data_IF_229816858871
#
_entry.id   IF_229816858871
#
_cell.length_a   1.000
_cell.length_b   1.000
_cell.length_c   1.000
_cell.angle_alpha   90.00
_cell.angle_beta   90.00
_cell.angle_gamma   90.00
#
_symmetry.space_group_name_H-M   'P 1'
#
loop_
_entity.id
_entity.type
_entity.pdbx_description
1 polymer ?
#
# COMPACT_ATOMS: atom_id res chain seq x y z
N UNK A 1 -14.91 -23.89 -6.25
CA UNK A 1 -15.10 -24.05 -7.78
C UNK A 1 -14.20 -23.13 -8.58
N UNK A 2 -13.53 -21.92 -8.21
CA UNK A 2 -12.56 -20.79 -9.00
C UNK A 2 -11.03 -21.73 -8.64
N UNK A 3 -11.04 -22.46 -7.53
CA UNK A 3 -9.79 -23.05 -7.63
C UNK A 3 -9.31 -24.33 -8.70
N UNK A 4 -10.52 -24.68 -9.01
CA UNK A 4 -10.32 -25.40 -10.20
C UNK A 4 -10.04 -25.14 -11.56
N UNK A 5 -9.96 -23.65 -11.43
CA UNK A 5 -9.81 -22.83 -13.10
C UNK A 5 -8.16 -22.46 -12.93
N UNK A 6 -7.57 -21.94 -11.31
CA UNK A 6 -6.29 -21.92 -11.21
C UNK A 6 -5.50 -23.17 -12.00
N UNK A 7 -4.22 -22.97 -12.53
CA UNK A 7 -3.03 -23.61 -12.52
C UNK A 7 -1.98 -23.93 -11.18
N UNK A 8 -1.33 -25.11 -10.94
CA UNK A 8 -0.33 -25.13 -10.06
C UNK A 8 0.97 -23.79 -10.55
N UNK A 9 1.03 -23.71 -11.76
CA UNK A 9 1.82 -23.29 -11.78
C UNK A 9 2.05 -21.60 -12.32
N UNK A 10 0.57 -21.27 -12.13
CA UNK A 10 0.09 -19.61 -12.07
C UNK A 10 0.36 -19.17 -10.48
N UNK A 11 -0.07 -19.94 -9.68
CA UNK A 11 0.21 -20.14 -7.93
C UNK A 11 1.30 -20.11 -7.89
N UNK A 12 2.77 -20.70 -8.16
CA UNK A 12 3.97 -21.01 -7.90
C UNK A 12 5.09 -19.55 -8.73
N UNK A 13 4.26 -19.07 -9.57
CA UNK A 13 4.86 -17.79 -9.85
C UNK A 13 4.30 -16.97 -9.42
N UNK A 14 3.16 -16.66 -8.38
CA UNK A 14 3.01 -15.68 -7.63
C UNK A 14 4.29 -14.98 -6.71
N UNK A 15 4.01 -13.74 -6.95
CA UNK A 15 5.46 -12.53 -6.16
C UNK A 15 5.61 -13.14 -4.48
N UNK A 16 4.22 -13.62 -3.95
CA UNK A 16 4.44 -13.17 -2.75
C UNK A 16 4.71 -14.69 -2.34
N UNK A 17 4.38 -15.34 -2.96
CA UNK A 17 4.93 -17.24 -2.99
C UNK A 17 6.29 -16.96 -3.09
N UNK A 18 6.67 -16.55 -4.29
CA UNK A 18 8.37 -16.24 -3.80
C UNK A 18 8.83 -16.75 -2.84
N UNK A 19 8.87 -15.45 -2.62
CA UNK A 19 9.05 -14.34 -1.49
C UNK A 19 9.10 -15.02 -0.03
N UNK A 20 8.32 -15.49 -0.04
CA UNK A 20 7.65 -16.70 1.31
C UNK A 20 8.26 -18.06 1.93
N UNK A 21 8.90 -18.63 0.28
CA UNK A 21 9.41 -19.57 0.24
C UNK A 21 10.71 -19.20 0.36
N UNK A 22 10.80 -18.36 -0.08
CA UNK A 22 12.76 -18.22 0.18
C UNK A 22 12.93 -17.59 1.64
N UNK A 23 11.85 -17.21 2.43
CA UNK A 23 11.91 -16.82 3.75
C UNK A 23 12.13 -17.64 4.65
N UNK A 24 11.56 -18.96 4.48
CA UNK A 24 11.01 -19.80 4.83
C UNK A 24 12.62 -21.23 5.19
N UNK A 25 12.92 -20.86 3.52
CA UNK A 25 13.60 -21.77 3.37
C UNK A 25 15.53 -21.49 4.14
N UNK A 26 15.75 -20.19 3.72
CA UNK A 26 16.15 -18.82 4.94
C UNK A 26 16.16 -19.36 6.62
N UNK A 27 14.85 -19.73 6.83
CA UNK A 27 14.89 -20.14 8.21
C UNK A 27 14.61 -21.51 8.73
N UNK A 28 14.44 -22.85 7.47
CA UNK A 28 14.67 -24.00 7.99
C UNK A 28 13.01 -24.40 8.21
N UNK A 29 12.14 -22.92 7.79
CA UNK A 29 10.64 -23.77 8.20
C UNK A 29 10.08 -24.08 6.96
N UNK A 30 9.09 -24.79 7.06
CA UNK A 30 7.59 -25.18 6.11
C UNK A 30 7.13 -24.02 5.82
N UNK A 31 6.46 -23.98 4.40
CA UNK A 31 5.78 -23.47 4.41
C UNK A 31 3.96 -24.00 4.14
N UNK A 32 3.22 -23.39 4.65
CA UNK A 32 1.80 -23.98 4.81
C UNK A 32 0.93 -23.90 3.29
N UNK A 33 0.25 -24.54 3.20
CA UNK A 33 -0.53 -24.85 1.43
C UNK A 33 -1.54 -23.17 1.76
N UNK A 34 -1.86 -23.03 2.80
CA UNK A 34 -2.34 -21.70 2.65
C UNK A 34 -1.91 -20.19 1.87
N UNK A 35 -0.43 -20.15 2.06
CA UNK A 35 0.34 -19.53 1.35
C UNK A 35 0.37 -19.51 -0.01
N UNK A 36 -0.17 -20.89 -0.25
CA UNK A 36 -0.23 -21.53 -1.99
C UNK A 36 -1.58 -21.18 -2.43
N UNK A 37 -2.48 -21.16 -1.59
CA UNK A 37 -3.87 -21.32 -2.24
C UNK A 37 -4.60 -20.01 -1.88
N UNK A 38 -4.28 -18.86 -1.06
CA UNK A 38 -4.89 -17.77 -0.97
C UNK A 38 -5.08 -16.77 -2.12
N UNK A 39 -4.18 -16.96 -3.09
CA UNK A 39 -4.70 -16.36 -4.48
C UNK A 39 -6.04 -16.24 -5.09
N UNK A 40 -6.26 -18.24 -4.86
CA UNK A 40 -7.55 -18.37 -5.59
C UNK A 40 -8.52 -17.96 -4.73
N UNK A 41 -8.54 -18.28 -3.41
CA UNK A 41 -9.92 -17.37 -2.49
C UNK A 41 -9.73 -16.05 -3.00
N UNK A 42 -8.83 -15.14 -2.60
CA UNK A 42 -9.07 -13.75 -3.09
C UNK A 42 -9.49 -13.81 -4.79
N UNK A 43 -9.11 -14.36 -5.44
CA UNK A 43 -10.22 -14.34 -6.51
C UNK A 43 -11.62 -14.71 -6.52
N UNK A 44 -11.97 -15.34 -5.69
CA UNK A 44 -13.15 -15.79 -5.34
C UNK A 44 -13.69 -14.57 -4.44
N UNK A 45 -13.38 -13.81 -3.64
CA UNK A 45 -13.73 -12.01 -2.85
C UNK A 45 -13.59 -11.21 -3.87
N UNK A 46 -13.23 -11.40 -5.42
CA UNK A 46 -13.21 -10.64 -5.87
C UNK A 46 -14.35 -10.64 -7.39
N UNK A 47 -14.16 -11.94 -7.34
CA UNK A 47 -15.04 -12.06 -8.88
C UNK A 47 -16.64 -12.47 -8.21
N UNK A 48 -16.84 -12.43 -6.75
CA UNK A 48 -18.16 -12.35 -6.23
C UNK A 48 -19.19 -11.54 -6.35
N UNK A 49 -18.39 -10.23 -6.51
CA UNK A 49 -19.15 -8.90 -6.52
C UNK A 49 -19.24 -8.12 -7.71
N UNK A 50 -18.70 -9.36 -8.98
CA UNK A 50 -18.18 -8.90 -9.91
C UNK A 50 -18.19 -7.41 -10.51
N UNK A 51 -17.38 -6.82 -9.96
CA UNK A 51 -16.48 -5.51 -10.01
C UNK A 51 -15.73 -5.34 -11.54
N UNK A 52 -16.19 -4.24 -12.07
CA UNK A 52 -15.72 -3.86 -13.05
C UNK A 52 -13.96 -3.26 -13.07
N UNK A 53 -13.64 -2.82 -11.60
CA UNK A 53 -12.54 -2.22 -10.91
C UNK A 53 -12.52 -2.46 -9.78
N UNK A 54 -10.88 -2.79 -9.31
CA UNK A 54 -10.69 -3.18 -8.27
C UNK A 54 -9.08 -2.67 -7.39
N UNK A 55 -9.84 -1.44 -7.15
CA UNK A 55 -8.64 -0.66 -5.71
C UNK A 55 -7.52 -1.25 -5.66
N UNK A 56 -6.06 -1.41 -5.32
CA UNK A 56 -5.08 -2.44 -5.15
C UNK A 56 -3.98 -1.35 -5.34
N UNK A 57 -3.10 -1.98 -4.10
CA UNK A 57 -1.66 -1.11 -3.98
C UNK A 57 -0.83 -1.40 -5.62
N UNK A 58 0.28 -1.97 -5.67
CA UNK A 58 1.39 -2.03 -6.84
C UNK A 58 1.23 -3.54 -6.44
N UNK A 59 1.69 -4.04 -4.92
CA UNK A 59 2.00 -5.45 -4.93
C UNK A 59 0.53 -6.53 -4.93
N UNK A 60 -0.31 -5.69 -4.98
CA UNK A 60 -1.56 -6.79 -5.57
C UNK A 60 -2.09 -7.10 -6.94
N UNK A 61 -1.42 -6.29 -7.68
CA UNK A 61 -1.68 -6.06 -9.04
C UNK A 61 -1.80 -7.22 -9.61
N UNK A 62 -0.67 -8.48 -9.00
CA UNK A 62 -0.57 -9.78 -10.18
C UNK A 62 -1.97 -10.28 -9.75
N UNK A 63 -2.70 -10.12 -8.11
CA UNK A 63 -3.88 -10.82 -7.51
C UNK A 63 -4.78 -10.61 -8.38
N UNK A 64 -5.34 -9.56 -8.70
CA UNK A 64 -6.17 -8.98 -9.51
C UNK A 64 -5.98 -9.21 -11.09
N UNK A 65 -4.90 -9.45 -11.88
CA UNK A 65 -4.61 -10.44 -13.01
C UNK A 65 -4.93 -11.47 -13.43
N UNK A 66 -4.58 -12.05 -12.17
CA UNK A 66 -4.89 -13.79 -12.37
C UNK A 66 -6.22 -13.83 -11.70
N UNK A 67 -6.88 -13.42 -11.02
CA UNK A 67 -8.99 -13.07 -11.25
C UNK A 67 -9.22 -12.66 -12.38
N UNK A 68 -8.62 -12.10 -13.01
CA UNK A 68 -8.97 -11.36 -14.56
C UNK A 68 -8.46 -13.17 -15.35
N UNK A 69 -7.58 -13.83 -15.61
CA UNK A 69 -7.39 -15.19 -16.22
C UNK A 69 -8.34 -15.98 -15.55
N UNK A 70 -8.66 -16.00 -14.28
CA UNK A 70 -9.84 -16.99 -13.61
C UNK A 70 -10.73 -16.88 -14.70
N UNK A 71 -11.66 -15.85 -14.50
CA UNK A 71 -12.83 -15.22 -14.75
C UNK A 71 -12.73 -15.06 -16.32
N UNK A 72 -12.03 -15.27 -17.44
CA UNK A 72 -11.48 -15.52 -18.62
C UNK A 72 -12.08 -17.07 -19.15
N UNK A 73 -11.19 -17.55 -18.28
CA UNK A 73 -11.15 -19.00 -17.88
C UNK A 73 -12.32 -19.27 -18.37
N UNK A 74 -13.04 -18.83 -16.72
CA UNK A 74 -14.30 -19.34 -16.83
C UNK A 74 -15.19 -18.89 -17.86
N UNK A 75 -15.34 -18.11 -18.14
CA UNK A 75 -16.46 -17.46 -19.27
C UNK A 75 -16.41 -18.78 -20.09
N UNK A 76 -15.33 -18.71 -20.77
CA UNK A 76 -14.74 -19.31 -22.27
C UNK A 76 -15.25 -20.79 -22.14
N UNK A 77 -15.19 -21.47 -20.83
CA UNK A 77 -15.26 -22.85 -20.38
C UNK A 77 -16.69 -23.26 -20.59
N UNK A 78 -17.74 -22.28 -19.60
CA UNK A 78 -19.69 -22.65 -19.32
C UNK A 78 -19.82 -21.58 -19.75
N UNK A 79 -19.87 -20.02 -19.47
CA UNK A 79 -20.79 -19.15 -20.00
C UNK A 79 -20.12 -17.53 -19.59
N UNK A 80 -20.80 -16.28 -20.48
CA UNK A 80 -20.44 -15.03 -19.94
C UNK A 80 -20.85 -14.99 -18.27
N UNK A 81 -20.11 -15.30 -17.54
CA UNK A 81 -20.55 -15.24 -16.08
C UNK A 81 -20.12 -14.05 -15.47
N UNK A 82 -18.69 -13.72 -15.32
CA UNK A 82 -17.79 -12.79 -14.36
C UNK A 82 -17.08 -11.85 -15.55
N UNK A 83 -17.25 -10.18 -15.14
CA UNK A 83 -16.79 -8.96 -15.25
C UNK A 83 -14.89 -9.76 -15.44
N UNK A 84 -14.59 -8.93 -16.66
CA UNK A 84 -13.37 -9.01 -15.87
C UNK A 84 -12.70 -7.79 -15.86
N UNK A 85 -12.19 -8.33 -14.15
CA UNK A 85 -11.75 -7.06 -13.31
C UNK A 85 -10.65 -6.14 -13.77
N UNK A 86 -10.15 -4.85 -13.84
CA UNK A 86 -9.29 -3.99 -13.81
C UNK A 86 -8.77 -3.37 -12.72
N UNK A 87 -7.49 -3.19 -12.36
CA UNK A 87 -6.90 -2.74 -11.27
C UNK A 87 -6.66 -1.29 -11.22
N UNK A 88 -7.28 -0.70 -10.18
CA UNK A 88 -7.03 0.89 -10.32
C UNK A 88 -5.95 0.83 -9.20
N UNK A 89 -4.65 1.64 -9.96
CA UNK A 89 -3.65 1.86 -9.07
C UNK A 89 -3.40 3.16 -8.72
N UNK A 90 -3.34 3.98 -7.19
CA UNK A 90 -2.90 5.28 -7.22
C UNK A 90 -2.00 5.68 -7.78
N UNK A 91 -1.89 6.49 -8.41
CA UNK A 91 -0.32 7.14 -9.14
C UNK A 91 0.40 7.82 -7.97
N UNK A 92 -0.52 8.26 -7.22
CA UNK A 92 0.54 8.69 -5.68
C UNK A 92 0.15 8.00 -4.35
N UNK A 93 0.88 7.77 -3.32
CA UNK A 93 0.60 7.17 -2.16
C UNK A 93 0.42 5.25 -2.52
N UNK A 94 0.88 4.90 -3.57
CA UNK A 94 0.85 3.26 -3.76
C UNK A 94 1.50 2.67 -2.49
N UNK A 95 2.63 3.41 -2.45
CA UNK A 95 3.31 2.54 -1.33
C UNK A 95 3.68 3.74 -0.09
N UNK A 96 2.93 3.56 0.96
CA UNK A 96 3.52 4.99 2.20
C UNK A 96 4.47 3.97 2.83
N UNK A 97 5.34 4.93 3.07
CA UNK A 97 6.64 4.21 3.96
C UNK A 97 6.64 4.26 5.01
N UNK A 98 7.47 3.60 6.31
CA UNK A 98 7.43 3.70 7.63
C UNK A 98 8.16 5.44 7.79
N UNK A 99 7.65 5.88 9.00
CA UNK A 99 7.84 7.25 9.27
C UNK A 99 9.20 7.64 10.09
N UNK A 100 10.07 6.44 10.20
CA UNK A 100 11.03 6.13 11.28
C UNK A 100 12.59 5.33 10.22
N UNK A 101 11.49 4.89 9.33
CA UNK A 101 12.66 4.23 8.30
C UNK A 101 11.95 4.15 7.17
N UNK A 102 12.09 5.27 6.33
CA UNK A 102 11.60 5.96 4.78
C UNK A 102 12.12 5.27 4.09
N UNK A 103 12.83 3.91 4.19
CA UNK A 103 13.67 2.75 3.22
C UNK A 103 12.50 1.46 3.58
N UNK A 104 11.40 1.10 4.40
CA UNK A 104 10.96 0.23 4.80
C UNK A 104 9.46 1.01 4.59
N UNK A 105 8.53 0.05 3.95
CA UNK A 105 7.25 -0.03 3.91
C UNK A 105 6.32 -0.24 5.30
N UNK A 106 5.56 1.17 5.50
CA UNK A 106 4.75 1.16 6.88
C UNK A 106 3.92 -0.22 6.59
N UNK A 107 4.34 -0.66 7.99
CA UNK A 107 3.70 -2.09 8.42
C UNK A 107 3.51 -1.97 9.95
N UNK A 108 2.05 -2.71 9.70
CA UNK A 108 1.66 -2.67 11.30
C UNK A 108 2.24 -3.64 12.32
N UNK A 109 3.21 -4.49 11.75
CA UNK A 109 4.08 -5.38 12.44
C UNK A 109 5.56 -4.77 12.85
N UNK A 110 5.65 -3.36 12.57
CA UNK A 110 7.02 -2.52 13.07
C UNK A 110 7.09 -2.28 14.52
N UNK A 111 8.10 -2.95 14.58
CA UNK A 111 8.63 -3.30 16.01
C UNK A 111 8.46 -2.50 17.10
N UNK A 112 8.05 -1.01 16.81
CA UNK A 112 8.39 0.01 17.98
C UNK A 112 6.81 0.55 17.64
N UNK A 113 6.27 0.33 17.02
CA UNK A 113 4.79 1.35 16.36
C UNK A 113 4.82 2.90 15.97
N UNK A 114 6.12 3.39 16.06
CA UNK A 114 6.13 4.73 15.97
C UNK A 114 6.16 4.84 14.53
N UNK A 115 6.84 4.21 13.33
CA UNK A 115 6.55 3.89 11.96
C UNK A 115 5.40 4.39 11.64
N UNK A 116 4.34 3.82 12.08
CA UNK A 116 3.06 3.41 11.39
C UNK A 116 1.43 4.50 12.29
N UNK A 117 0.92 5.03 11.53
CA UNK A 117 0.06 5.68 12.07
C UNK A 117 -1.58 4.59 11.71
N UNK A 118 -2.04 4.60 13.30
CA UNK A 118 -2.71 3.52 13.32
C UNK A 118 -4.36 4.35 13.07
N UNK A 119 -5.54 3.97 12.58
CA UNK A 119 -6.70 4.74 12.71
C UNK A 119 -6.93 5.03 14.19
N UNK A 120 -7.03 3.94 14.98
CA UNK A 120 -7.83 4.17 16.07
C UNK A 120 -6.78 4.72 17.08
N UNK A 121 -5.63 5.09 16.84
CA UNK A 121 -4.93 5.82 17.63
C UNK A 121 -5.21 7.04 18.03
N UNK A 122 -5.16 7.80 19.41
CA UNK A 122 -5.30 8.94 19.65
C UNK A 122 -5.03 10.05 18.93
N UNK A 123 -5.08 11.58 18.13
CA UNK A 123 -5.21 11.97 17.25
C UNK A 123 -3.81 12.44 17.58
N UNK A 124 -3.99 12.87 19.07
CA UNK A 124 -2.97 13.88 19.62
C UNK A 124 -1.34 12.64 19.70
N UNK A 125 -1.35 11.49 19.70
CA UNK A 125 -0.22 10.40 19.16
C UNK A 125 -0.06 10.59 17.96
N UNK A 126 -0.71 10.25 16.98
CA UNK A 126 -0.77 10.58 15.10
C UNK A 126 0.67 11.78 15.16
N UNK A 127 -0.71 12.91 15.25
CA UNK A 127 0.22 13.89 15.47
C UNK A 127 1.93 14.33 15.88
N UNK A 128 2.26 13.42 16.95
CA UNK A 128 3.72 13.32 17.55
C UNK A 128 4.15 12.08 16.42
N UNK A 129 3.53 11.39 15.96
CA UNK A 129 4.38 10.46 14.80
C UNK A 129 4.90 11.45 14.16
N UNK A 130 3.94 11.98 13.19
CA UNK A 130 4.16 12.97 12.19
C UNK A 130 5.38 14.15 12.69
N UNK A 131 5.12 14.72 13.78
CA UNK A 131 6.12 15.40 13.95
C UNK A 131 7.81 15.14 14.52
N UNK A 132 7.84 13.87 15.10
CA UNK A 132 9.36 12.90 15.05
C UNK A 132 9.07 11.80 13.52
N UNK A 133 8.83 12.15 12.51
CA UNK A 133 9.02 11.16 11.30
C UNK A 133 10.51 12.25 10.89
N UNK A 134 11.30 11.05 10.40
CA UNK A 134 12.75 10.93 10.51
C UNK A 134 12.57 11.12 8.88
N UNK A 135 13.60 12.52 8.86
CA UNK A 135 13.84 13.53 7.24
C UNK A 135 15.08 13.53 7.12
N UNK A 136 15.92 13.90 5.84
CA UNK A 136 17.22 14.47 5.89
C UNK A 136 17.55 15.88 6.68
N UNK A 137 18.86 16.13 6.41
CA UNK A 137 19.67 16.85 7.41
C UNK A 137 19.11 18.36 6.19
N UNK A 138 18.68 18.23 5.36
CA UNK A 138 18.53 19.49 4.48
C UNK A 138 16.84 20.40 4.95
N UNK A 139 16.90 21.72 4.71
CA UNK A 139 15.82 22.19 5.15
C UNK A 139 14.46 22.29 4.13
N UNK A 140 14.62 22.13 2.81
CA UNK A 140 14.06 22.14 1.76
C UNK A 140 13.22 20.84 1.29
N UNK A 141 12.05 21.60 1.25
CA UNK A 141 10.60 20.72 1.09
C UNK A 141 10.67 20.32 -0.60
N UNK A 142 10.86 19.14 -0.93
CA UNK A 142 11.00 18.62 -1.96
C UNK A 142 11.14 17.43 -2.42
N UNK A 143 10.21 16.83 -3.34
CA UNK A 143 10.19 15.49 -3.83
C UNK A 143 11.60 15.18 -4.05
N UNK A 144 11.99 14.01 -3.82
CA UNK A 144 12.88 13.23 -4.67
C UNK A 144 12.75 11.84 -3.31
N UNK A 145 12.73 11.02 -4.14
CA UNK A 145 12.46 9.73 -3.48
C UNK A 145 13.72 9.03 -3.58
N UNK A 146 14.96 9.77 -4.16
CA UNK A 146 16.02 8.56 -3.89
C UNK A 146 16.75 9.40 -2.77
N UNK A 147 17.09 10.82 -2.81
CA UNK A 147 18.05 11.60 -2.01
C UNK A 147 17.26 12.29 -1.05
N UNK A 148 15.83 12.30 -0.75
CA UNK A 148 15.01 12.51 0.23
C UNK A 148 13.82 11.70 0.74
N UNK A 149 14.18 10.67 0.77
CA UNK A 149 12.86 9.71 1.24
C UNK A 149 12.20 9.72 1.90
N UNK A 150 12.46 10.69 3.10
CA UNK A 150 11.60 10.52 4.48
C UNK A 150 10.76 12.03 3.91
N UNK A 151 11.00 13.42 3.67
CA UNK A 151 10.36 14.08 3.49
C UNK A 151 9.46 14.31 2.05
N UNK A 152 9.70 13.14 0.76
CA UNK A 152 9.20 12.90 -0.47
C UNK A 152 8.02 11.80 0.24
N UNK A 153 7.89 11.04 1.33
CA UNK A 153 7.11 10.02 1.70
C UNK A 153 5.80 11.05 2.67
N UNK A 154 6.35 11.96 3.27
CA UNK A 154 5.60 12.84 4.10
C UNK A 154 4.38 13.71 3.21
N UNK A 155 5.66 14.30 1.96
CA UNK A 155 5.01 15.01 0.68
C UNK A 155 3.62 14.11 0.08
N UNK A 156 4.08 12.65 0.01
CA UNK A 156 2.71 11.78 -0.46
C UNK A 156 1.41 11.31 0.56
N UNK A 157 1.58 11.31 1.65
CA UNK A 157 1.01 11.57 2.80
C UNK A 157 0.12 12.68 2.81
N UNK A 158 0.77 14.29 2.71
CA UNK A 158 -0.31 15.30 2.46
C UNK A 158 -0.80 15.19 1.32
N UNK A 159 -0.71 15.22 0.42
CA UNK A 159 -0.80 14.98 -1.22
C UNK A 159 -2.12 14.34 -1.25
N UNK A 160 -2.48 13.36 -0.40
CA UNK A 160 -3.69 12.55 -0.81
C UNK A 160 -4.50 12.53 0.32
N UNK A 161 -4.28 13.15 1.64
CA UNK A 161 -5.04 13.32 2.80
C UNK A 161 -5.96 14.99 2.18
N UNK A 162 -4.91 16.14 1.63
CA UNK A 162 -5.20 17.29 1.50
C UNK A 162 -5.83 17.47 -0.18
N UNK A 163 -5.59 16.60 -0.83
CA UNK A 163 -5.72 16.16 -2.51
C UNK A 163 -5.14 17.27 -3.39
N UNK A 164 -4.21 18.14 -2.37
CA UNK A 164 -2.64 18.95 -3.35
C UNK A 164 -1.96 18.09 -4.16
N UNK A 165 -1.67 18.55 -5.49
CA UNK A 165 -0.61 18.19 -5.59
C UNK A 165 0.84 17.88 -5.21
N UNK A 166 1.62 17.22 -5.18
CA UNK A 166 3.77 17.46 -5.21
C UNK A 166 3.88 18.88 -5.48
N UNK A 167 3.78 19.01 -6.37
CA UNK A 167 4.01 20.59 -6.55
C UNK A 167 3.46 21.79 -6.44
N UNK A 168 1.99 21.66 -5.95
CA UNK A 168 1.51 22.99 -5.30
C UNK A 168 1.92 22.79 -3.48
N UNK A 169 2.34 21.36 -3.20
CA UNK A 169 3.02 21.55 -1.67
C UNK A 169 4.51 21.69 -1.89
N UNK A 170 5.18 21.84 -3.06
CA UNK A 170 6.54 22.08 -2.75
C UNK A 170 6.32 23.74 -2.98
N UNK A 171 5.51 23.82 -3.49
CA UNK A 171 5.60 26.04 -3.80
C UNK A 171 4.91 26.29 -2.54
N UNK A 172 3.81 26.04 -1.98
CA UNK A 172 3.65 26.15 -0.80
C UNK A 172 4.86 26.48 0.52
N UNK A 173 5.53 25.69 0.35
CA UNK A 173 6.39 25.60 1.58
C UNK A 173 8.22 25.58 1.03
N UNK A 174 8.07 26.68 -0.20
CA UNK A 174 9.15 27.28 -0.71
C UNK A 174 9.67 28.24 0.26
N UNK A 175 11.15 28.11 0.39
CA UNK A 175 11.49 29.17 1.89
C UNK A 175 10.93 28.51 3.28
N UNK A 176 10.31 27.63 3.85
CA UNK A 176 9.82 27.31 4.58
C UNK A 176 10.60 25.85 5.34
N UNK A 177 11.02 25.94 6.48
CA UNK A 177 11.42 24.42 6.89
C UNK A 177 10.39 22.61 6.98
N UNK A 178 11.11 21.76 7.32
CA UNK A 178 10.64 20.66 7.36
C UNK A 178 9.58 21.06 8.85
N UNK A 179 9.87 21.73 9.87
CA UNK A 179 9.36 21.94 11.25
C UNK A 179 7.52 22.55 10.99
N UNK A 180 8.04 23.55 10.06
CA UNK A 180 6.48 23.93 9.27
C UNK A 180 6.07 23.17 8.49
N UNK A 181 5.92 22.64 7.84
CA UNK A 181 6.09 21.66 7.23
C UNK A 181 5.28 20.52 7.71
N UNK A 182 5.66 19.95 9.19
CA UNK A 182 4.83 18.80 9.72
C UNK A 182 4.22 19.07 10.48
N UNK A 183 4.14 20.20 11.05
CA UNK A 183 3.18 20.85 12.14
C UNK A 183 1.78 21.04 11.12
N UNK A 184 2.14 21.48 9.81
CA UNK A 184 0.70 21.92 8.61
C UNK A 184 0.65 20.33 8.34
N UNK A 185 0.96 19.35 8.59
CA UNK A 185 0.74 17.88 7.76
C UNK A 185 0.06 17.25 9.10
N UNK A 186 0.86 17.35 10.40
CA UNK A 186 0.19 16.70 11.34
C UNK A 186 -1.34 17.38 11.87
N UNK A 187 -1.47 18.73 11.72
CA UNK A 187 -3.09 19.10 11.61
C UNK A 187 -3.77 18.28 10.53
N UNK A 188 -3.31 17.89 9.48
CA UNK A 188 -4.22 17.16 8.01
C UNK A 188 -4.66 15.92 8.23
N UNK A 189 -3.24 15.88 8.93
CA UNK A 189 -3.84 13.93 9.38
C UNK A 189 -4.55 13.97 10.82
N UNK A 190 -4.30 14.74 11.77
CA UNK A 190 -5.26 14.43 12.93
C UNK A 190 -6.92 15.00 12.16
N UNK A 191 -6.68 15.68 11.58
CA UNK A 191 -8.57 16.17 11.22
C UNK A 191 -9.13 15.20 10.31
N UNK A 192 -8.39 14.53 9.44
CA UNK A 192 -8.80 13.16 8.61
C UNK A 192 -8.68 11.92 9.84
N UNK A 193 -7.93 11.80 11.01
CA UNK A 193 -8.34 11.09 11.47
C UNK A 193 -9.20 11.17 12.33
N UNK A 194 -9.48 12.27 12.86
CA UNK A 194 -11.13 12.58 13.73
C UNK A 194 -12.11 12.93 13.28
N UNK A 195 -12.51 12.71 11.41
CA UNK A 195 -13.10 12.76 10.87
C UNK A 195 -13.94 10.91 10.57
N UNK A 196 -12.81 10.41 10.95
CA UNK A 196 -12.74 8.91 10.48
C UNK A 196 -13.40 8.08 11.60
N UNK A 197 -13.24 8.18 12.95
CA UNK A 197 -13.17 8.14 14.49
C UNK A 197 -14.60 8.49 15.06
#
# INVERSE_FOLDING_TARGET
YLGCMVSMGELSRMTQYKSKKLEAEEKGGHIGAGIFNYPSLMNADILMYDPDYVPVGEDQKQHVELARNVAERFNSRYSDTFKLPEPIIPKVGGRIMDLQDPTKKMSKSSPNGKGCIYVLDPVNVSKKKILSAVTDSDSHVKFDPENKPGISNLLEIYSIISGKTIEELETMYEGKGYGDFKKDLAEVVGDELQRIQ
#
